data_IF_186493112518
#
_entry.id   IF_186493112518
#
_cell.length_a   1.000
_cell.length_b   1.000
_cell.length_c   1.000
_cell.angle_alpha   90.00
_cell.angle_beta   90.00
_cell.angle_gamma   90.00
#
_symmetry.space_group_name_H-M   'P 1'
#
loop_
_entity.id
_entity.type
_entity.pdbx_description
1 polymer ?
#
# COMPACT_ATOMS: atom_id res chain seq x y z
N UNK A 1 9.86 -16.26 2.08
CA UNK A 1 9.71 -15.21 2.04
C UNK A 1 8.21 -14.33 2.81
N UNK A 2 8.14 -13.32 3.51
CA UNK A 2 6.78 -12.90 4.16
C UNK A 2 6.84 -11.74 2.72
N UNK A 3 5.91 -11.43 2.17
CA UNK A 3 5.42 -10.37 0.50
C UNK A 3 4.32 -9.71 1.86
N UNK A 4 4.37 -8.65 1.57
CA UNK A 4 2.92 -7.55 2.36
C UNK A 4 2.69 -7.17 0.92
N UNK A 5 1.27 -7.02 0.51
CA UNK A 5 0.74 -6.67 -0.44
C UNK A 5 -0.45 -5.30 -0.09
N UNK A 6 0.24 -4.08 -0.22
CA UNK A 6 -0.87 -3.22 0.20
C UNK A 6 -1.68 -2.68 -0.86
N UNK A 7 -2.72 -2.33 -0.63
CA UNK A 7 -4.05 -1.93 -0.99
C UNK A 7 -5.11 -0.63 -0.23
N UNK A 8 -5.78 -0.37 -1.44
CA UNK A 8 -6.73 0.82 -1.30
C UNK A 8 -7.73 0.52 -1.38
N UNK A 9 -8.78 1.17 -0.45
CA UNK A 9 -10.82 0.86 -0.91
C UNK A 9 -10.84 2.15 -1.50
N UNK A 10 -11.26 2.30 -2.74
CA UNK A 10 -11.86 3.40 -3.19
C UNK A 10 -13.66 3.03 -4.01
N UNK A 11 -13.85 4.25 -3.81
CA UNK A 11 -15.63 4.17 -3.76
C UNK A 11 -15.42 4.24 -5.86
N UNK A 12 -17.00 3.06 -5.69
CA UNK A 12 -17.00 2.12 -7.40
C UNK A 12 -17.21 3.96 -7.84
N UNK A 13 -16.34 3.96 -9.18
CA UNK A 13 -16.25 5.60 -9.98
C UNK A 13 -17.48 5.39 -10.84
N UNK A 14 -18.26 3.87 -10.80
CA UNK A 14 -19.24 3.61 -11.98
C UNK A 14 -20.71 4.60 -11.40
N UNK A 15 -20.76 4.05 -9.86
CA UNK A 15 -22.17 4.71 -9.63
C UNK A 15 -21.85 6.09 -9.00
N UNK A 16 -20.77 6.51 -9.06
CA UNK A 16 -20.46 8.28 -8.58
C UNK A 16 -21.68 8.79 -9.60
N UNK A 17 -22.32 9.95 -9.05
CA UNK A 17 -22.80 10.43 -10.04
C UNK A 17 -22.58 12.51 -9.52
N UNK A 18 -22.85 13.19 -10.64
CA UNK A 18 -22.92 14.76 -10.10
C UNK A 18 -24.24 15.45 -9.80
N UNK A 19 -24.31 16.03 -9.15
CA UNK A 19 -25.28 16.60 -8.26
C UNK A 19 -25.49 17.94 -9.21
N UNK A 20 -27.49 18.34 -8.84
CA UNK A 20 -27.51 19.79 -9.78
C UNK A 20 -26.51 21.31 -9.40
N UNK A 21 -25.83 20.89 -8.40
CA UNK A 21 -24.85 21.92 -7.77
C UNK A 21 -23.57 21.81 -8.29
N UNK A 22 -23.23 20.91 -9.28
CA UNK A 22 -22.04 20.57 -9.48
C UNK A 22 -20.90 19.66 -8.69
N UNK A 23 -21.58 19.24 -7.65
CA UNK A 23 -20.94 18.55 -6.70
C UNK A 23 -20.68 16.71 -7.12
N UNK A 24 -19.65 16.07 -6.72
CA UNK A 24 -19.67 14.48 -6.79
C UNK A 24 -21.06 14.01 -5.27
N UNK A 25 -21.30 12.87 -5.69
CA UNK A 25 -22.34 12.20 -4.97
C UNK A 25 -21.91 10.89 -5.00
N UNK A 26 -21.77 10.26 -3.51
CA UNK A 26 -20.89 8.49 -2.97
C UNK A 26 -21.93 8.00 -2.92
N UNK A 27 -23.21 8.64 -2.35
CA UNK A 27 -24.00 7.66 -1.35
C UNK A 27 -24.39 6.15 -1.72
N UNK A 28 -24.27 6.18 -3.04
CA UNK A 28 -24.34 5.22 -3.70
C UNK A 28 -23.25 4.05 -4.39
N UNK A 29 -21.60 4.75 -3.99
CA UNK A 29 -20.48 3.72 -4.51
C UNK A 29 -20.54 3.35 -3.25
N UNK A 30 -20.21 1.99 -4.09
CA UNK A 30 -19.93 1.14 -2.61
C UNK A 30 -18.60 0.70 -2.82
N UNK A 31 -17.76 0.27 -1.71
CA UNK A 31 -16.35 0.50 -1.94
C UNK A 31 -15.41 -0.59 -2.59
N UNK A 32 -14.60 -0.81 -3.16
CA UNK A 32 -13.83 -1.57 -4.04
C UNK A 32 -12.74 -2.05 -3.58
N UNK A 33 -11.43 -2.57 -3.97
CA UNK A 33 -10.31 -2.96 -3.82
C UNK A 33 -9.90 -1.57 -5.75
N UNK A 34 -9.22 -0.80 -5.12
CA UNK A 34 -8.47 -0.18 -5.67
C UNK A 34 -7.83 -1.08 -7.26
N UNK A 35 -8.26 -0.64 -8.92
CA UNK A 35 -8.28 -1.54 -9.80
C UNK A 35 -6.46 -1.49 -9.76
N UNK A 36 -5.28 -0.75 -9.50
CA UNK A 36 -4.50 -0.83 -9.22
C UNK A 36 -3.23 -2.08 -8.33
N UNK A 37 -4.47 -1.81 -7.50
CA UNK A 37 -3.51 -2.90 -6.49
C UNK A 37 -4.01 -4.17 -6.65
N UNK A 38 -5.00 -4.45 -7.59
CA UNK A 38 -5.20 -6.20 -7.88
C UNK A 38 -4.00 -6.19 -8.74
N UNK A 39 -3.46 -5.54 -9.35
CA UNK A 39 -2.33 -5.84 -10.05
C UNK A 39 -0.77 -6.60 -8.23
N UNK A 40 -0.46 -5.54 -7.93
CA UNK A 40 -0.05 -5.84 -6.51
C UNK A 40 -0.37 -6.75 -6.10
N UNK A 41 -1.54 -7.76 -6.11
CA UNK A 41 -1.79 -8.66 -5.08
C UNK A 41 -1.54 -9.84 -5.71
N UNK A 42 -1.92 -9.64 -7.31
CA UNK A 42 -1.25 -10.74 -8.65
C UNK A 42 0.22 -11.12 -8.32
N UNK A 43 0.71 -9.56 -8.40
CA UNK A 43 2.53 -9.69 -8.68
C UNK A 43 2.88 -10.34 -7.27
N UNK A 44 2.00 -10.47 -5.88
CA UNK A 44 2.89 -11.08 -4.46
C UNK A 44 2.53 -12.58 -5.13
N UNK A 45 1.39 -12.92 -5.45
CA UNK A 45 0.92 -14.61 -5.77
C UNK A 45 1.92 -15.10 -6.63
N UNK A 46 2.20 -14.37 -8.03
CA UNK A 46 3.33 -15.07 -9.17
C UNK A 46 5.17 -14.91 -8.30
N UNK A 47 4.89 -13.85 -7.56
CA UNK A 47 6.66 -13.99 -6.28
C UNK A 47 6.36 -15.05 -5.78
N UNK A 48 5.30 -15.43 -4.98
CA UNK A 48 5.62 -16.29 -3.60
C UNK A 48 5.72 -17.38 -4.33
N UNK A 49 7.21 -18.40 -3.57
CA UNK A 49 7.10 -19.72 -3.91
C UNK A 49 6.64 -20.78 -3.18
N UNK A 50 6.97 -22.31 -2.46
CA UNK A 50 6.31 -22.65 -1.84
C UNK A 50 7.21 -22.33 -0.32
N UNK A 51 5.89 -22.55 0.25
CA UNK A 51 6.43 -21.51 1.66
C UNK A 51 6.25 -20.61 2.19
N UNK A 52 6.38 -19.67 0.98
CA UNK A 52 6.15 -18.23 1.34
C UNK A 52 4.87 -17.98 1.78
N UNK A 53 4.27 -16.48 2.21
CA UNK A 53 3.79 -15.96 2.68
C UNK A 53 3.14 -14.40 2.23
N UNK A 54 1.95 -14.29 1.76
CA UNK A 54 1.45 -13.12 1.58
C UNK A 54 0.92 -12.60 2.66
N UNK A 55 0.47 -11.35 3.14
CA UNK A 55 -0.03 -10.72 3.88
C UNK A 55 -0.94 -9.03 3.18
N UNK A 56 -2.08 -9.08 2.86
CA UNK A 56 -2.66 -7.83 2.63
C UNK A 56 -2.63 -6.89 3.77
N UNK A 57 -1.98 -5.67 3.17
CA UNK A 57 -2.15 -4.53 4.06
C UNK A 57 -3.13 -3.18 3.73
N UNK A 58 -3.70 -2.83 4.48
CA UNK A 58 -4.69 -1.13 3.95
C UNK A 58 -5.09 -0.62 5.57
N UNK A 59 -4.56 0.69 4.68
CA UNK A 59 -5.10 2.11 5.72
C UNK A 59 -6.42 3.07 5.48
N UNK A 60 -7.19 3.20 6.31
CA UNK A 60 -8.20 3.99 6.11
C UNK A 60 -9.43 4.43 6.92
N UNK A 61 -10.16 4.84 6.75
CA UNK A 61 -11.57 5.71 7.41
C UNK A 61 -12.30 4.77 7.57
N UNK A 62 -13.90 5.52 7.32
CA UNK A 62 -15.07 4.32 6.91
C UNK A 62 -14.91 3.18 6.23
N UNK A 63 -14.70 3.11 4.98
CA UNK A 63 -14.70 2.16 3.98
C UNK A 63 -14.21 0.78 4.42
N UNK A 64 -13.32 0.92 5.37
CA UNK A 64 -12.52 -0.19 5.98
C UNK A 64 -13.93 -1.20 6.81
N UNK A 65 -15.24 -0.44 7.23
CA UNK A 65 -15.63 -0.99 7.95
C UNK A 65 -16.78 -2.55 6.85
N UNK A 66 -16.77 -2.03 5.66
CA UNK A 66 -17.30 -2.54 4.65
C UNK A 66 -16.61 -4.31 5.00
N UNK A 67 -17.38 -5.23 5.35
CA UNK A 67 -16.89 -6.39 5.45
C UNK A 67 -16.59 -7.11 4.08
N UNK A 68 -17.74 -6.93 2.96
CA UNK A 68 -17.67 -7.72 1.81
C UNK A 68 -16.23 -7.70 1.22
N UNK A 69 -15.49 -6.67 1.31
CA UNK A 69 -14.01 -6.22 0.94
C UNK A 69 -12.98 -7.38 1.58
N UNK A 70 -13.04 -7.89 2.93
CA UNK A 70 -12.11 -8.80 3.90
C UNK A 70 -12.37 -9.85 2.92
N UNK A 71 -13.61 -10.40 2.38
CA UNK A 71 -13.29 -11.56 1.72
C UNK A 71 -13.10 -11.36 0.31
N UNK A 72 -13.48 -10.44 -0.23
CA UNK A 72 -13.04 -10.04 -1.78
C UNK A 72 -11.61 -10.32 -1.74
N UNK A 73 -10.39 -9.81 -0.62
CA UNK A 73 -8.89 -9.10 -1.07
C UNK A 73 -8.18 -10.94 -0.31
N UNK A 74 -9.30 -11.57 0.60
CA UNK A 74 -8.60 -12.92 0.82
C UNK A 74 -8.26 -14.29 -0.18
N UNK A 75 -9.71 -13.54 -1.13
CA UNK A 75 -10.07 -14.42 -1.69
C UNK A 75 -9.09 -14.46 -2.87
N UNK A 76 -8.39 -13.74 -3.23
CA UNK A 76 -7.48 -13.26 -4.28
C UNK A 76 -6.08 -14.14 -3.82
N UNK A 77 -5.87 -14.67 -2.87
CA UNK A 77 -4.48 -15.09 -2.78
C UNK A 77 -3.78 -14.48 -1.42
N UNK A 78 -3.94 -13.88 -0.84
CA UNK A 78 -3.14 -13.35 0.88
C UNK A 78 -3.97 -14.28 1.69
N UNK A 79 -2.70 -14.92 2.56
CA UNK A 79 -3.42 -16.12 3.94
C UNK A 79 -3.75 -14.90 4.70
N UNK A 80 -3.12 -13.92 4.78
CA UNK A 80 -4.19 -12.76 5.87
C UNK A 80 -4.10 -11.49 5.60
N UNK A 81 -4.87 -10.77 6.50
CA UNK A 81 -5.22 -9.52 6.06
C UNK A 81 -5.22 -8.60 7.39
N UNK A 82 -4.33 -7.73 7.18
CA UNK A 82 -4.35 -6.55 8.18
C UNK A 82 -5.13 -5.14 7.66
N UNK A 83 -5.48 -4.44 8.90
CA UNK A 83 -6.09 -3.55 8.81
C UNK A 83 -5.93 -2.00 9.59
N UNK A 84 -5.50 -0.71 9.09
CA UNK A 84 -5.14 -0.04 10.17
C UNK A 84 -6.38 0.71 10.00
N UNK A 85 -7.40 0.76 10.79
CA UNK A 85 -8.61 1.65 11.35
C UNK A 85 -8.86 2.77 11.72
N UNK A 86 -8.12 4.37 11.32
CA UNK A 86 -8.75 5.32 11.88
C UNK A 86 -9.34 6.77 11.39
N UNK A 87 -10.43 7.23 11.70
CA UNK A 87 -11.20 8.22 11.03
C UNK A 87 -10.30 9.53 10.39
N UNK A 88 -9.39 9.74 11.26
CA UNK A 88 -7.77 10.49 10.81
C UNK A 88 -7.45 10.07 9.40
N UNK A 89 -7.51 9.14 9.57
CA UNK A 89 -7.44 8.44 7.67
C UNK A 89 -8.03 8.53 6.23
N UNK A 90 -8.94 9.04 6.94
CA UNK A 90 -9.99 8.78 5.65
C UNK A 90 -9.65 10.30 4.63
N UNK A 91 -8.82 11.27 5.31
CA UNK A 91 -8.50 12.39 4.72
C UNK A 91 -6.83 12.84 4.95
N UNK A 92 -6.34 11.66 4.91
CA UNK A 92 -4.64 11.80 5.08
C UNK A 92 -4.25 11.93 3.49
N UNK A 93 -3.10 12.66 3.87
CA UNK A 93 -2.30 12.82 2.70
C UNK A 93 -1.43 11.63 2.52
N UNK A 94 -0.71 11.79 1.29
CA UNK A 94 0.42 10.51 1.30
C UNK A 94 1.24 10.38 1.73
N UNK A 95 2.02 11.46 2.66
CA UNK A 95 3.06 11.42 3.74
C UNK A 95 2.74 10.32 5.09
N UNK A 96 1.25 11.03 5.11
CA UNK A 96 0.58 10.21 6.48
C UNK A 96 0.02 8.67 6.25
N UNK A 97 -0.43 8.74 5.17
CA UNK A 97 -1.21 7.37 4.57
C UNK A 97 0.60 6.57 4.75
N UNK A 98 1.29 7.21 4.04
CA UNK A 98 3.12 6.44 3.54
C UNK A 98 3.26 5.82 5.33
N UNK A 99 3.10 6.98 6.58
CA UNK A 99 3.85 6.33 7.67
C UNK A 99 2.91 5.44 8.72
N UNK A 100 1.73 5.24 8.16
CA UNK A 100 0.63 4.88 8.54
C UNK A 100 1.16 3.40 8.26
N UNK A 101 1.14 3.17 7.11
CA UNK A 101 1.51 1.72 6.28
C UNK A 101 3.19 1.50 6.30
N UNK A 102 3.99 2.04 6.33
CA UNK A 102 5.07 1.59 6.86
C UNK A 102 5.55 1.13 8.61
N UNK A 103 4.35 2.26 9.12
CA UNK A 103 4.60 1.55 10.97
C UNK A 103 3.53 0.23 11.21
N UNK A 104 2.84 -0.35 10.00
CA UNK A 104 1.98 -1.21 10.44
C UNK A 104 2.85 -2.37 10.01
N UNK A 105 3.19 -2.43 8.46
CA UNK A 105 4.29 -2.88 7.90
C UNK A 105 5.29 -3.92 8.82
N UNK A 106 6.32 -2.83 9.37
CA UNK A 106 7.24 -3.11 10.13
C UNK A 106 7.01 -3.99 11.57
N UNK A 107 5.73 -3.55 12.22
CA UNK A 107 5.33 -4.27 12.87
C UNK A 107 4.65 -5.61 12.77
N UNK A 108 4.31 -5.93 11.23
CA UNK A 108 3.83 -7.06 10.77
C UNK A 108 5.27 -8.12 10.22
N UNK A 109 6.22 -7.20 10.04
CA UNK A 109 7.57 -7.88 9.58
C UNK A 109 7.35 -8.39 8.16
N UNK A 110 8.35 -7.76 7.47
CA UNK A 110 8.18 -8.53 5.39
C UNK A 110 9.75 -8.38 5.24
N UNK A 111 9.81 -9.34 4.26
CA UNK A 111 11.01 -9.15 3.33
C UNK A 111 11.06 -8.70 1.82
N UNK A 112 9.40 -8.50 1.45
CA UNK A 112 8.97 -7.32 0.15
C UNK A 112 7.50 -6.43 0.38
N UNK A 113 7.63 -5.39 0.32
CA UNK A 113 6.53 -4.54 0.66
C UNK A 113 5.78 -4.17 -1.32
N UNK A 114 4.76 -4.21 -1.40
CA UNK A 114 4.32 -4.90 -2.84
C UNK A 114 3.10 -3.14 -3.14
N UNK A 115 3.21 -2.61 -3.93
CA UNK A 115 2.44 -1.45 -4.03
C UNK A 115 1.72 -1.51 -5.61
N UNK A 116 0.43 -1.06 -5.83
CA UNK A 116 0.00 -0.28 -7.31
C UNK A 116 0.54 0.84 -7.13
N UNK A 117 0.80 0.81 -8.58
CA UNK A 117 1.37 2.41 -9.27
C UNK A 117 0.68 3.29 -8.87
N UNK A 118 -0.24 3.50 -8.22
CA UNK A 118 -1.55 4.58 -7.81
C UNK A 118 -2.97 3.91 -7.42
N UNK A 119 -3.56 5.10 -7.34
CA UNK A 119 -5.39 4.45 -6.72
C UNK A 119 -6.37 5.04 -7.59
N UNK A 120 -7.31 4.16 -7.94
CA UNK A 120 -8.35 4.42 -9.14
C UNK A 120 -9.04 5.80 -8.45
N UNK A 121 -9.49 7.06 -7.42
CA UNK A 121 -9.78 7.82 -7.11
C UNK A 121 -8.75 9.16 -7.38
N UNK A 122 -7.84 9.32 -6.38
CA UNK A 122 -6.88 10.18 -6.71
C UNK A 122 -5.74 10.40 -7.69
N UNK A 123 -5.26 9.06 -7.53
CA UNK A 123 -4.24 8.93 -8.51
C UNK A 123 -3.08 9.58 -8.27
N UNK A 124 -2.80 9.64 -7.43
CA UNK A 124 -1.51 10.72 -6.58
C UNK A 124 0.02 10.28 -6.79
N UNK A 125 -0.16 8.89 -6.93
CA UNK A 125 0.80 8.35 -7.40
C UNK A 125 2.53 8.08 -6.28
N UNK A 126 2.23 8.35 -4.71
CA UNK A 126 2.86 8.81 -3.73
C UNK A 126 3.57 8.24 -3.03
N UNK A 127 2.49 7.36 -2.76
CA UNK A 127 2.28 6.44 -1.23
C UNK A 127 3.39 5.73 -1.16
N UNK A 128 3.44 4.44 -1.86
CA UNK A 128 4.63 3.53 -2.19
C UNK A 128 6.05 4.12 -2.26
N UNK A 129 6.00 5.25 -2.92
CA UNK A 129 7.29 5.94 -2.79
C UNK A 129 7.65 6.54 -1.45
N UNK A 130 7.15 6.80 -0.69
CA UNK A 130 7.11 7.44 0.22
C UNK A 130 7.33 6.52 1.42
N UNK A 131 6.53 5.64 1.08
CA UNK A 131 6.41 4.28 2.26
C UNK A 131 8.01 4.01 1.93
N UNK A 132 8.60 4.01 1.02
CA UNK A 132 9.98 3.54 1.08
C UNK A 132 10.92 3.86 1.41
N UNK A 133 10.79 5.45 1.58
CA UNK A 133 11.38 6.20 1.67
C UNK A 133 11.53 6.07 3.42
N UNK A 134 10.63 6.33 4.14
CA UNK A 134 10.15 6.23 5.58
C UNK A 134 11.82 5.46 6.67
N UNK A 135 11.68 6.31 7.42
CA UNK A 135 12.99 5.43 8.54
C UNK A 135 12.26 4.01 8.85
N UNK A 136 10.86 3.83 9.11
CA UNK A 136 10.64 2.67 9.85
C UNK A 136 10.73 1.21 8.17
N UNK A 137 10.67 1.52 7.12
CA UNK A 137 10.91 0.49 5.90
C UNK A 137 12.33 0.31 5.82
N UNK A 138 12.82 -0.91 5.94
CA UNK A 138 14.28 -2.31 5.74
C UNK A 138 14.58 -1.41 4.45
N UNK A 139 15.92 -0.57 4.25
CA UNK A 139 16.56 -0.35 2.86
C UNK A 139 17.07 -1.26 2.57
N UNK A 140 17.28 -1.95 1.30
CA UNK A 140 18.20 -2.32 1.17
C UNK A 140 19.22 -1.68 0.15
N UNK A 141 20.08 -1.29 0.76
CA UNK A 141 20.97 -0.09 0.54
C UNK A 141 22.65 -1.09 0.02
N UNK A 142 22.47 -0.79 -1.24
CA UNK A 142 23.87 -1.07 -1.70
C UNK A 142 24.44 -0.17 -1.54
N UNK A 143 24.68 0.11 -0.43
CA UNK A 143 25.81 1.24 -0.26
C UNK A 143 27.84 -0.34 0.35
N UNK A 144 27.52 -0.31 -1.02
CA UNK A 144 29.34 -0.39 -1.08
C UNK A 144 29.99 1.34 -1.04
N UNK A 145 30.81 0.69 0.64
CA UNK A 145 31.63 2.74 0.90
C UNK A 145 32.53 2.63 -0.65
N UNK A 146 32.50 3.51 -1.28
CA UNK A 146 33.68 3.86 -2.10
C UNK A 146 34.46 4.52 -1.20
N UNK A 147 35.66 3.69 -0.98
CA UNK A 147 36.69 3.98 -0.33
C UNK A 147 37.55 4.66 -0.97
N UNK A 148 37.41 5.84 -1.35
CA UNK A 148 38.91 6.45 -1.88
C UNK A 148 39.84 6.43 -0.96
N UNK A 149 41.20 5.49 -1.18
CA UNK A 149 42.25 5.67 -0.43
C UNK A 149 42.91 6.56 -1.15
N UNK A 150 43.48 7.62 -0.71
CA UNK A 150 44.34 8.53 -1.02
C UNK A 150 45.77 7.83 -0.72
N UNK A 151 46.70 7.40 -1.53
CA UNK A 151 48.09 7.18 -1.35
C UNK A 151 48.79 8.64 -1.17
N UNK A 152 49.40 8.55 0.16
CA UNK A 152 50.21 9.26 0.88
C UNK A 152 50.92 8.73 0.01
N UNK A 153 52.12 9.44 -1.42
CA UNK A 153 53.16 9.48 -1.55
C UNK A 153 54.34 9.58 -0.77
N UNK A 154 55.54 8.96 -0.02
CA UNK A 154 56.30 9.50 0.77
C UNK A 154 57.19 10.40 -0.30
N UNK A 155 57.46 11.89 0.42
CA UNK A 155 59.04 12.17 0.16
C UNK A 155 59.37 12.78 1.18
#
# INVERSE_FOLDING_TARGET
MKIITCFKLVPEEQDITVTPEHSLNFDRAEAKISQFDLNAIEAAAQLAGDGDEIAALTVGGSLLQNSKVRKDVLSRGPDALFMVQDAQLEHALPKETALALASAAEKIGFDLLLFGEGSGDIYAQQVGLLTGETPETPRHQRSKPYSTRRRQNHR
#
